data_IF_230012011040
#
_entry.id   IF_230012011040
#
_cell.length_a   1.000
_cell.length_b   1.000
_cell.length_c   1.000
_cell.angle_alpha   90.00
_cell.angle_beta   90.00
_cell.angle_gamma   90.00
#
_symmetry.space_group_name_H-M   'P 1'
#
loop_
_entity.id
_entity.type
_entity.pdbx_description
1 polymer ?
#
# COMPACT_ATOMS: atom_id res chain seq x y z
N UNK A 1 -11.36 41.13 36.58
CA UNK A 1 -12.23 39.69 37.28
C UNK A 1 -12.19 38.80 36.11
N UNK A 2 -11.70 37.43 36.37
CA UNK A 2 -11.71 36.05 36.32
C UNK A 2 -12.42 35.85 35.08
N UNK A 3 -11.58 34.78 34.10
CA UNK A 3 -11.77 34.40 32.97
C UNK A 3 -10.55 32.62 33.01
N UNK A 4 -10.78 31.71 33.64
CA UNK A 4 -9.95 30.82 33.85
C UNK A 4 -9.86 29.95 32.25
N UNK A 5 -8.71 29.49 32.44
CA UNK A 5 -8.02 28.49 31.01
C UNK A 5 -8.10 27.07 31.57
N UNK A 6 -8.63 26.31 30.49
CA UNK A 6 -8.93 25.04 30.93
C UNK A 6 -7.38 24.09 30.74
N UNK A 7 -7.24 23.50 31.80
CA UNK A 7 -6.19 22.91 31.48
C UNK A 7 -5.66 21.78 30.54
N UNK A 8 -4.22 21.90 30.02
CA UNK A 8 -4.12 20.59 28.91
C UNK A 8 -3.79 19.36 29.32
N UNK A 9 -4.55 18.51 30.54
CA UNK A 9 -4.45 17.64 31.13
C UNK A 9 -5.14 16.88 29.74
N UNK A 10 -6.40 16.68 29.34
CA UNK A 10 -7.09 16.30 28.92
C UNK A 10 -7.46 15.67 27.20
N UNK A 11 -6.82 16.80 26.59
CA UNK A 11 -6.61 16.42 25.29
C UNK A 11 -5.40 14.98 24.81
N UNK A 12 -4.62 15.24 25.78
CA UNK A 12 -3.33 13.90 25.77
C UNK A 12 -4.08 12.79 25.80
N UNK A 13 -5.14 12.69 26.93
CA UNK A 13 -5.49 11.17 27.03
C UNK A 13 -6.63 10.80 25.63
N UNK A 14 -7.04 11.71 24.77
CA UNK A 14 -7.78 11.28 23.83
C UNK A 14 -7.38 10.99 22.56
N UNK A 15 -5.91 11.41 22.00
CA UNK A 15 -5.45 10.87 20.92
C UNK A 15 -5.01 9.44 21.47
N UNK A 16 -4.48 9.13 22.66
CA UNK A 16 -3.24 8.05 22.74
C UNK A 16 -4.34 6.92 23.22
N UNK A 17 -5.92 6.73 23.51
CA UNK A 17 -6.87 6.09 23.76
C UNK A 17 -7.84 5.84 21.82
N UNK A 18 -7.51 6.53 21.42
CA UNK A 18 -7.97 6.51 19.64
C UNK A 18 -7.22 5.47 19.14
N UNK A 19 -5.65 5.01 19.51
CA UNK A 19 -5.12 4.58 18.48
C UNK A 19 -5.30 3.07 19.40
N UNK A 20 -5.81 2.86 20.92
CA UNK A 20 -5.41 1.83 21.38
C UNK A 20 -6.77 0.42 20.86
N UNK A 21 -7.87 1.78 21.16
CA UNK A 21 -9.16 1.19 20.79
C UNK A 21 -9.78 0.55 19.15
N UNK A 22 -8.97 1.34 18.67
CA UNK A 22 -9.12 0.65 17.15
C UNK A 22 -8.97 -1.12 16.62
N UNK A 23 -8.33 -1.40 18.18
CA UNK A 23 -7.89 -2.73 17.96
C UNK A 23 -9.30 -3.75 19.16
N UNK A 24 -10.30 -3.09 19.42
CA UNK A 24 -11.79 -4.10 20.06
C UNK A 24 -11.85 -5.31 19.57
N UNK A 25 -11.27 -5.79 20.45
CA UNK A 25 -11.53 -7.51 20.49
C UNK A 25 -12.77 -8.29 21.06
N UNK A 26 -13.90 -8.53 19.95
CA UNK A 26 -14.82 -9.09 19.80
C UNK A 26 -14.61 -10.71 20.70
N UNK A 27 -14.60 -10.62 21.71
CA UNK A 27 -15.06 -11.93 22.02
C UNK A 27 -16.03 -13.13 21.87
N UNK A 28 -16.32 -13.80 21.02
CA UNK A 28 -16.78 -14.84 20.48
C UNK A 28 -16.70 -16.00 21.76
N UNK A 29 -17.76 -16.48 22.37
CA UNK A 29 -18.16 -17.86 23.40
C UNK A 29 -18.33 -19.15 22.34
N UNK A 30 -17.76 -19.83 23.35
CA UNK A 30 -17.71 -21.11 22.43
C UNK A 30 -19.30 -22.03 22.12
N UNK A 31 -19.78 -22.08 21.46
CA UNK A 31 -20.79 -22.53 20.44
C UNK A 31 -20.03 -24.19 20.47
N UNK A 32 -20.94 -24.62 21.57
CA UNK A 32 -20.78 -26.16 21.24
C UNK A 32 -21.45 -26.24 19.94
N UNK A 33 -20.66 -27.32 19.29
CA UNK A 33 -21.43 -27.82 17.74
C UNK A 33 -21.07 -29.85 18.48
N UNK A 34 -22.52 -30.40 18.89
CA UNK A 34 -22.73 -31.79 19.19
C UNK A 34 -22.29 -32.51 18.11
N UNK A 35 -21.21 -33.68 17.96
CA UNK A 35 -21.46 -34.85 17.03
C UNK A 35 -22.27 -36.24 17.36
N UNK A 36 -23.26 -36.24 16.23
CA UNK A 36 -23.83 -37.08 16.61
C UNK A 36 -22.81 -38.56 15.73
N UNK A 37 -22.93 -39.18 16.75
CA UNK A 37 -21.68 -40.47 16.18
C UNK A 37 -22.96 -41.80 16.53
N UNK A 38 -23.91 -42.98 15.01
CA UNK A 38 -24.57 -42.98 15.04
C UNK A 38 -23.74 -44.43 14.86
N UNK A 39 -23.71 -45.13 16.47
CA UNK A 39 -22.69 -46.65 16.17
C UNK A 39 -24.07 -47.53 16.03
N UNK A 40 -24.30 -48.66 14.62
CA UNK A 40 -24.66 -49.93 14.32
C UNK A 40 -23.84 -50.96 14.23
N UNK A 41 -23.91 -51.65 15.57
CA UNK A 41 -23.12 -52.62 15.83
C UNK A 41 -23.89 -53.95 15.05
N UNK A 42 -23.91 -54.79 14.28
CA UNK A 42 -24.35 -55.98 13.83
C UNK A 42 -22.85 -57.38 14.18
N UNK A 43 -22.84 -57.77 14.69
CA UNK A 43 -22.42 -58.95 14.91
C UNK A 43 -22.53 -59.96 13.85
N UNK A 44 -21.54 -60.35 12.85
CA UNK A 44 -21.64 -62.13 12.44
C UNK A 44 -20.59 -62.60 12.19
N UNK A 45 -20.18 -63.71 12.98
CA UNK A 45 -19.14 -64.50 12.78
C UNK A 45 -19.25 -65.65 11.44
N UNK A 46 -18.06 -65.97 10.97
CA UNK A 46 -18.07 -67.30 10.44
C UNK A 46 -16.54 -66.93 9.18
N UNK A 47 -15.64 -67.55 9.06
CA UNK A 47 -14.45 -68.07 8.42
C UNK A 47 -14.75 -67.80 6.88
N UNK A 48 -14.12 -67.50 6.15
CA UNK A 48 -13.83 -67.81 4.79
C UNK A 48 -12.81 -66.52 4.22
N UNK A 49 -11.86 -67.51 3.23
CA UNK A 49 -10.72 -66.46 2.81
C UNK A 49 -11.44 -66.23 1.21
N UNK A 50 -11.68 -65.03 1.21
CA UNK A 50 -12.25 -64.27 -0.06
C UNK A 50 -11.21 -63.50 -0.72
N UNK A 51 -10.17 -63.89 -1.73
CA UNK A 51 -9.42 -62.99 -2.13
C UNK A 51 -9.62 -61.55 -2.73
N UNK A 52 -10.55 -60.74 -2.18
CA UNK A 52 -10.74 -59.43 -2.60
C UNK A 52 -9.75 -58.60 -3.65
N UNK A 53 -9.50 -58.74 -5.28
CA UNK A 53 -9.21 -57.71 -5.93
C UNK A 53 -9.81 -56.41 -5.68
N UNK A 54 -8.71 -55.52 -4.95
CA UNK A 54 -8.91 -54.16 -5.06
C UNK A 54 -8.57 -53.57 -6.20
N UNK A 55 -9.63 -53.30 -7.22
CA UNK A 55 -9.33 -52.16 -8.26
C UNK A 55 -9.51 -51.35 -7.63
N UNK A 56 -9.11 -50.20 -7.08
CA UNK A 56 -8.51 -48.71 -6.33
C UNK A 56 -9.16 -47.88 -7.98
N UNK A 57 -10.50 -47.83 -8.43
CA UNK A 57 -10.83 -46.86 -9.25
C UNK A 57 -10.90 -45.61 -8.69
N UNK A 58 -10.07 -44.91 -8.64
CA UNK A 58 -9.78 -42.95 -7.84
C UNK A 58 -10.82 -42.54 -9.26
N UNK A 59 -11.82 -42.58 -8.77
CA UNK A 59 -12.38 -41.61 -9.17
C UNK A 59 -11.97 -39.92 -8.72
N UNK A 60 -11.31 -39.16 -9.39
CA UNK A 60 -11.43 -37.94 -9.57
C UNK A 60 -12.41 -37.16 -9.85
N UNK A 61 -13.80 -37.35 -9.52
CA UNK A 61 -14.75 -36.44 -10.03
C UNK A 61 -14.42 -35.08 -9.26
N UNK A 62 -13.98 -34.30 -10.37
CA UNK A 62 -14.12 -32.90 -9.93
C UNK A 62 -16.06 -32.39 -10.54
N UNK A 63 -16.86 -31.91 -9.60
CA UNK A 63 -18.44 -31.95 -9.39
C UNK A 63 -18.26 -31.17 -11.44
N UNK A 64 -18.76 -31.82 -11.90
CA UNK A 64 -19.59 -31.11 -13.20
C UNK A 64 -20.04 -29.68 -13.17
N UNK A 65 -20.23 -29.13 -11.99
CA UNK A 65 -20.63 -27.89 -11.82
C UNK A 65 -19.30 -26.98 -11.84
N UNK A 66 -18.53 -27.26 -11.29
CA UNK A 66 -16.73 -26.57 -11.13
C UNK A 66 -16.58 -26.35 -12.52
N UNK A 67 -16.15 -27.30 -13.78
CA UNK A 67 -16.04 -27.03 -14.83
C UNK A 67 -16.97 -26.27 -16.03
N UNK A 68 -18.01 -26.24 -15.44
CA UNK A 68 -19.03 -25.22 -16.35
C UNK A 68 -18.88 -23.48 -15.70
N UNK A 69 -18.56 -23.28 -14.21
CA UNK A 69 -18.29 -22.05 -13.84
C UNK A 69 -16.84 -21.56 -14.02
N UNK A 70 -16.16 -22.42 -14.39
CA UNK A 70 -14.54 -22.65 -15.50
C UNK A 70 -14.62 -22.03 -16.47
N UNK A 71 -15.67 -22.61 -17.12
CA UNK A 71 -15.70 -22.09 -18.52
C UNK A 71 -16.42 -20.98 -19.07
N UNK A 72 -17.10 -20.39 -18.15
CA UNK A 72 -18.30 -19.34 -18.39
C UNK A 72 -17.28 -17.91 -18.08
N UNK A 73 -16.28 -18.79 -17.07
CA UNK A 73 -15.76 -16.93 -16.26
C UNK A 73 -14.37 -17.21 -17.77
N UNK A 74 -13.92 -18.17 -18.10
CA UNK A 74 -13.09 -18.00 -19.35
C UNK A 74 -13.47 -16.93 -20.68
N UNK A 75 -14.65 -17.76 -20.63
CA UNK A 75 -15.63 -17.58 -22.04
C UNK A 75 -15.26 -15.45 -21.80
N UNK A 76 -16.48 -15.08 -20.72
CA UNK A 76 -16.29 -13.96 -20.22
C UNK A 76 -14.87 -13.28 -20.16
N UNK A 77 -13.77 -14.11 -20.25
CA UNK A 77 -12.45 -13.34 -19.94
C UNK A 77 -11.96 -12.85 -21.39
N UNK A 78 -12.43 -13.56 -22.56
CA UNK A 78 -11.96 -14.19 -23.58
C UNK A 78 -12.77 -12.73 -24.32
N UNK A 79 -13.95 -12.52 -24.11
CA UNK A 79 -15.04 -11.74 -24.63
C UNK A 79 -14.41 -10.46 -24.49
N UNK A 80 -14.11 -10.08 -22.86
CA UNK A 80 -13.56 -8.93 -22.64
C UNK A 80 -12.00 -8.53 -23.16
N UNK A 81 -11.13 -9.46 -23.37
CA UNK A 81 -10.19 -9.32 -23.87
C UNK A 81 -10.13 -9.00 -25.52
N UNK A 82 -11.29 -10.12 -26.30
CA UNK A 82 -11.33 -9.23 -27.61
C UNK A 82 -11.55 -7.94 -28.02
N UNK A 83 -12.95 -7.20 -26.65
CA UNK A 83 -13.58 -6.05 -26.89
C UNK A 83 -12.42 -5.07 -26.43
N UNK A 84 -11.57 -5.12 -25.82
CA UNK A 84 -10.36 -4.63 -25.25
C UNK A 84 -9.30 -4.49 -26.42
N UNK A 85 -9.15 -5.14 -27.03
CA UNK A 85 -8.11 -5.14 -28.49
C UNK A 85 -9.00 -4.29 -29.44
N UNK A 86 -10.14 -4.10 -29.45
CA UNK A 86 -10.74 -3.14 -30.18
C UNK A 86 -11.05 -1.88 -29.81
N UNK A 87 -10.71 -1.64 -28.51
CA UNK A 87 -10.79 -0.26 -27.61
C UNK A 87 -9.43 0.26 -27.83
N UNK A 88 -8.10 -1.06 -28.04
CA UNK A 88 -6.78 -0.60 -28.60
C UNK A 88 -6.15 0.25 -27.79
N UNK A 89 -6.26 0.68 -27.07
CA UNK A 89 -5.60 1.29 -25.77
C UNK A 89 -6.24 0.97 -24.36
N UNK A 90 -5.55 1.54 -23.05
CA UNK A 90 -5.31 1.43 -21.95
C UNK A 90 -4.24 2.70 -21.13
N UNK A 91 -5.45 4.20 -21.28
CA UNK A 91 -4.44 4.72 -20.22
C UNK A 91 -4.48 4.96 -18.87
N UNK A 92 -3.30 4.84 -17.88
CA UNK A 92 -2.72 4.76 -16.81
C UNK A 92 -2.40 6.26 -16.44
N UNK A 93 -2.85 6.60 -15.42
CA UNK A 93 -2.46 7.59 -13.87
C UNK A 93 -1.86 6.64 -13.14
N UNK A 94 -0.67 7.13 -12.81
CA UNK A 94 -0.03 6.86 -12.02
C UNK A 94 1.62 7.90 -11.63
N UNK A 95 2.28 6.87 -10.49
CA UNK A 95 3.57 7.70 -10.03
C UNK A 95 4.54 7.84 -10.84
N UNK A 96 5.29 8.87 -11.17
CA UNK A 96 6.69 9.23 -11.44
C UNK A 96 7.85 8.72 -11.28
N UNK A 97 8.07 6.95 -10.76
CA UNK A 97 8.98 6.21 -10.56
C UNK A 97 9.98 5.94 -12.08
N UNK A 98 11.31 6.41 -11.46
CA UNK A 98 11.61 5.83 -12.41
C UNK A 98 11.57 4.28 -12.97
N UNK A 99 11.63 3.92 -14.39
CA UNK A 99 11.71 2.43 -14.53
C UNK A 99 10.29 2.20 -14.72
N UNK A 100 8.49 2.44 -14.41
CA UNK A 100 7.84 2.16 -14.03
C UNK A 100 7.47 1.83 -15.25
N UNK A 101 7.14 3.15 -16.01
CA UNK A 101 6.46 3.49 -17.49
C UNK A 101 7.06 2.09 -18.34
N UNK A 102 8.34 1.98 -18.42
CA UNK A 102 8.84 1.11 -19.95
C UNK A 102 8.61 -0.49 -19.13
N UNK A 103 8.57 -0.35 -17.95
CA UNK A 103 8.45 -1.65 -17.00
C UNK A 103 6.92 -2.52 -17.43
N UNK A 104 5.83 -1.56 -17.14
CA UNK A 104 4.84 -1.86 -17.45
C UNK A 104 4.17 -2.03 -18.86
N UNK A 105 4.69 -1.00 -19.78
CA UNK A 105 4.66 -0.83 -21.05
C UNK A 105 4.80 -2.88 -21.56
N UNK A 106 6.37 -2.45 -21.43
CA UNK A 106 6.86 -3.88 -22.27
C UNK A 106 5.97 -5.03 -21.51
N UNK A 107 5.59 -5.23 -20.21
CA UNK A 107 5.31 -6.37 -19.81
C UNK A 107 3.85 -6.56 -20.26
N UNK A 108 2.87 -5.75 -20.31
CA UNK A 108 1.66 -5.77 -20.46
C UNK A 108 1.00 -5.95 -22.04
N UNK A 109 1.88 -5.23 -23.21
CA UNK A 109 2.03 -5.32 -24.56
C UNK A 109 2.36 -6.60 -25.11
N UNK A 110 3.17 -7.12 -23.94
CA UNK A 110 3.81 -8.62 -24.50
C UNK A 110 3.02 -9.68 -24.91
N UNK A 111 1.90 -9.38 -23.11
CA UNK A 111 0.95 -10.63 -22.76
C UNK A 111 -0.46 -9.91 -23.61
N UNK A 112 -0.89 -8.68 -24.06
CA UNK A 112 -1.83 -8.62 -24.67
C UNK A 112 -1.27 -7.64 -25.82
N UNK A 113 -1.06 -8.27 -27.00
CA UNK A 113 -0.77 -7.67 -28.02
C UNK A 113 -2.31 -7.22 -28.97
N UNK A 114 -1.87 -5.79 -29.35
CA UNK A 114 -3.30 -5.03 -29.92
C UNK A 114 -3.55 -4.42 -28.71
N UNK A 115 -3.44 -3.84 -27.57
CA UNK A 115 -4.09 -3.46 -26.49
C UNK A 115 -2.85 -2.05 -26.07
N UNK A 116 -2.49 -1.04 -26.46
CA UNK A 116 -1.30 -0.52 -26.32
C UNK A 116 -1.50 0.39 -24.73
N UNK A 117 -0.66 0.83 -23.94
CA UNK A 117 -0.42 1.01 -22.75
C UNK A 117 0.35 2.20 -22.56
N UNK A 118 -0.47 3.30 -22.37
CA UNK A 118 -0.47 4.76 -22.36
C UNK A 118 -0.17 5.19 -20.80
N UNK A 119 1.01 5.72 -20.42
CA UNK A 119 1.08 5.77 -19.04
C UNK A 119 1.66 7.77 -18.63
N UNK A 120 0.65 7.97 -17.60
CA UNK A 120 0.30 9.21 -17.65
C UNK A 120 0.79 9.55 -16.13
N UNK A 121 2.20 10.42 -15.80
CA UNK A 121 2.65 10.59 -14.22
C UNK A 121 1.70 11.38 -13.67
N UNK A 122 1.58 11.39 -12.45
CA UNK A 122 0.57 12.24 -11.81
C UNK A 122 0.22 11.62 -10.73
N UNK A 123 -0.76 12.17 -9.71
CA UNK A 123 -1.54 11.22 -8.50
C UNK A 123 -3.23 11.90 -8.93
N UNK A 124 -3.59 11.44 -8.16
CA UNK A 124 -5.17 11.68 -7.75
C UNK A 124 -5.72 12.73 -7.03
N UNK A 125 -4.72 12.98 -6.34
CA UNK A 125 -4.98 14.18 -5.30
C UNK A 125 -4.79 15.98 -6.20
N UNK A 126 -3.78 15.61 -6.96
CA UNK A 126 -3.24 17.03 -8.46
C UNK A 126 -4.56 16.85 -9.26
N UNK A 127 -5.32 15.87 -9.76
CA UNK A 127 -5.87 15.59 -11.33
C UNK A 127 -7.74 15.51 -10.62
N UNK A 128 -8.07 15.27 -9.29
CA UNK A 128 -9.37 14.94 -8.88
C UNK A 128 -10.19 16.62 -9.62
N UNK A 129 -9.86 18.27 -9.57
CA UNK A 129 -10.63 18.47 -10.27
C UNK A 129 -11.16 18.38 -11.54
N UNK A 130 -10.00 17.86 -12.59
CA UNK A 130 -9.98 17.73 -13.64
C UNK A 130 -10.82 16.62 -14.02
N UNK A 131 -10.47 15.41 -13.12
CA UNK A 131 -11.35 14.11 -13.17
C UNK A 131 -13.01 14.51 -12.99
N UNK A 132 -13.03 15.16 -11.84
CA UNK A 132 -14.46 15.82 -11.94
C UNK A 132 -15.10 16.35 -12.92
N UNK A 133 -14.25 17.16 -13.41
CA UNK A 133 -14.86 18.05 -14.97
C UNK A 133 -15.08 16.89 -15.83
N UNK A 134 -14.36 16.33 -16.01
CA UNK A 134 -13.95 15.29 -17.69
C UNK A 134 -15.18 13.96 -17.43
N UNK A 135 -15.65 13.82 -15.56
CA UNK A 135 -16.58 12.60 -15.87
C UNK A 135 -17.84 13.46 -15.86
N UNK A 136 -18.23 14.78 -15.23
CA UNK A 136 -19.36 15.26 -15.79
C UNK A 136 -19.86 15.73 -17.49
N UNK A 137 -18.44 15.86 -17.80
CA UNK A 137 -18.62 16.16 -19.28
C UNK A 137 -18.83 15.14 -20.12
N UNK A 138 -18.59 13.72 -19.55
CA UNK A 138 -18.50 12.25 -20.40
C UNK A 138 -17.62 11.86 -21.12
N UNK A 139 -16.55 12.86 -20.93
CA UNK A 139 -14.99 13.14 -21.98
C UNK A 139 -13.80 12.49 -20.97
N UNK A 140 -13.64 11.69 -20.21
CA UNK A 140 -12.81 11.01 -19.16
C UNK A 140 -11.59 10.34 -20.36
N UNK A 141 -10.00 10.75 -19.67
CA UNK A 141 -9.09 10.90 -20.46
C UNK A 141 -8.65 9.49 -19.67
N UNK A 142 -8.65 9.03 -18.44
CA UNK A 142 -7.58 8.49 -17.65
C UNK A 142 -8.65 6.36 -17.61
N UNK A 143 -8.35 5.44 -17.28
CA UNK A 143 -9.13 4.46 -17.66
C UNK A 143 -8.58 3.60 -16.38
N UNK A 144 -7.36 3.80 -15.68
CA UNK A 144 -6.65 3.44 -14.24
C UNK A 144 -5.80 4.29 -13.76
N UNK A 145 -6.15 4.37 -12.37
CA UNK A 145 -4.67 5.03 -11.65
C UNK A 145 -4.28 3.83 -10.50
N UNK A 146 -3.36 4.70 -10.47
CA UNK A 146 -2.37 4.42 -9.14
C UNK A 146 -1.98 5.33 -8.49
N UNK A 147 -2.50 5.41 -6.94
CA UNK A 147 -2.31 6.66 -6.46
C UNK A 147 -2.40 6.34 -5.11
N UNK A 148 -2.05 7.18 -3.84
CA UNK A 148 -1.80 6.95 -2.21
C UNK A 148 -3.32 6.43 -1.75
N UNK A 149 -3.43 5.92 -0.62
CA UNK A 149 -4.77 5.72 -0.27
C UNK A 149 -5.35 6.99 0.00
N UNK A 150 -5.08 8.13 0.75
CA UNK A 150 -5.61 8.89 0.56
C UNK A 150 -6.32 9.57 -0.21
N UNK A 151 -5.87 9.73 -1.06
CA UNK A 151 -6.35 10.62 -2.11
C UNK A 151 -7.54 9.74 -2.93
N UNK A 152 -7.55 8.62 -3.48
CA UNK A 152 -8.07 7.37 -3.48
C UNK A 152 -9.46 7.50 -2.53
N UNK A 153 -9.51 7.17 -1.45
CA UNK A 153 -10.55 7.37 -0.50
C UNK A 153 -11.30 9.13 -0.47
N UNK A 154 -10.45 9.56 -0.39
CA UNK A 154 -11.09 11.46 -0.38
C UNK A 154 -11.92 11.49 -2.02
N UNK A 155 -11.40 10.68 -2.94
CA UNK A 155 -12.68 10.74 -4.17
C UNK A 155 -12.66 9.43 -4.54
N UNK A 156 -13.30 8.62 -3.38
CA UNK A 156 -14.15 7.38 -3.99
C UNK A 156 -15.25 7.66 -5.04
N UNK A 157 -16.34 8.84 -4.85
CA UNK A 157 -17.08 8.88 -5.61
C UNK A 157 -16.87 9.29 -7.48
N UNK A 158 -15.14 9.61 -7.21
CA UNK A 158 -15.39 9.46 -8.65
C UNK A 158 -14.66 7.84 -9.27
N UNK A 159 -14.98 6.95 -8.60
CA UNK A 159 -14.42 5.54 -8.27
C UNK A 159 -15.45 4.51 -8.87
N UNK A 160 -15.05 3.22 -10.05
CA UNK A 160 -16.24 2.37 -10.15
C UNK A 160 -15.92 1.27 -9.14
N UNK A 161 -16.92 0.36 -8.61
CA UNK A 161 -16.35 -0.63 -8.18
C UNK A 161 -15.52 -1.98 -8.67
N UNK A 162 -15.02 -2.64 -8.18
CA UNK A 162 -13.83 -2.95 -8.70
C UNK A 162 -14.28 -4.95 -8.55
N UNK A 163 -15.25 -5.47 -7.74
CA UNK A 163 -15.78 -6.45 -7.44
C UNK A 163 -16.25 -7.17 -9.07
N UNK A 164 -16.89 -6.65 -9.45
CA UNK A 164 -17.26 -7.00 -11.00
C UNK A 164 -16.10 -6.96 -12.26
N UNK A 165 -15.22 -5.99 -11.84
CA UNK A 165 -14.09 -6.42 -13.03
C UNK A 165 -12.92 -7.25 -13.02
N UNK A 166 -12.71 -7.67 -11.53
CA UNK A 166 -11.96 -9.38 -11.35
C UNK A 166 -12.41 -10.14 -11.75
N UNK A 167 -12.37 -10.44 -13.12
CA UNK A 167 -12.91 -11.47 -13.73
C UNK A 167 -12.09 -12.69 -14.46
N UNK A 168 -10.76 -12.70 -14.34
CA UNK A 168 -9.80 -13.79 -14.89
C UNK A 168 -9.28 -14.26 -13.58
N UNK A 169 -10.33 -15.94 -13.97
CA UNK A 169 -9.94 -16.87 -13.21
C UNK A 169 -8.72 -16.88 -12.06
N UNK A 170 -7.41 -16.78 -12.54
CA UNK A 170 -6.39 -16.82 -12.08
C UNK A 170 -6.51 -15.66 -10.73
N UNK A 171 -6.83 -14.95 -11.21
CA UNK A 171 -6.90 -13.50 -10.16
C UNK A 171 -8.08 -13.50 -9.20
N UNK A 172 -9.07 -13.83 -9.45
CA UNK A 172 -10.71 -14.22 -8.78
C UNK A 172 -10.57 -15.35 -7.38
N UNK A 173 -9.24 -16.26 -7.56
CA UNK A 173 -8.94 -17.08 -6.52
C UNK A 173 -7.92 -16.12 -5.39
N UNK A 174 -8.22 -15.63 -4.60
CA UNK A 174 -7.27 -14.45 -3.41
C UNK A 174 -6.59 -15.11 -2.90
N UNK A 175 -6.48 -16.67 -2.68
CA UNK A 175 -5.56 -17.28 -1.87
C UNK A 175 -4.18 -16.94 -1.56
N UNK A 176 -3.73 -16.67 -3.14
CA UNK A 176 -1.67 -15.94 -2.80
C UNK A 176 -1.95 -14.63 -2.53
N UNK A 177 -2.57 -14.20 -1.48
CA UNK A 177 -2.43 -12.91 -1.69
C UNK A 177 -2.77 -12.72 0.28
N UNK A 178 -1.32 -11.87 1.27
CA UNK A 178 -1.27 -11.76 2.40
C UNK A 178 -0.94 -10.06 2.49
N UNK A 179 -1.60 -9.94 3.61
CA UNK A 179 -1.07 -8.48 4.10
C UNK A 179 -0.93 -9.02 6.03
N UNK A 180 -0.11 -7.97 6.45
CA UNK A 180 -0.21 -7.98 8.37
C UNK A 180 -1.38 -8.37 9.02
N UNK A 181 -2.26 -8.10 8.59
CA UNK A 181 -3.31 -8.46 9.26
C UNK A 181 -4.77 -9.56 8.62
N UNK A 182 -4.43 -10.41 7.33
CA UNK A 182 -5.12 -11.27 6.95
C UNK A 182 -4.34 -11.61 5.77
N UNK A 183 -5.38 -12.09 4.78
CA UNK A 183 -5.36 -12.88 3.55
C UNK A 183 -6.47 -12.17 2.69
N UNK A 184 -6.32 -12.32 1.05
CA UNK A 184 -6.61 -11.73 0.28
C UNK A 184 -6.33 -10.50 -0.13
N UNK A 185 -7.18 -10.19 -1.05
CA UNK A 185 -6.72 -8.48 -1.28
C UNK A 185 -7.29 -7.63 -0.02
N UNK A 186 -6.28 -6.81 -0.23
CA UNK A 186 -6.28 -6.05 0.91
C UNK A 186 -7.07 -4.68 0.35
N UNK A 187 -8.03 -4.30 1.11
CA UNK A 187 -9.44 -3.81 0.52
C UNK A 187 -8.92 -2.43 1.12
N UNK A 188 -8.99 -0.94 0.71
CA UNK A 188 -8.64 0.19 1.39
C UNK A 188 -10.74 0.75 2.11
N UNK A 189 -11.22 0.79 1.09
CA UNK A 189 -12.61 1.17 1.66
C UNK A 189 -13.26 -0.59 2.83
N UNK A 190 -13.97 0.05 3.68
CA UNK A 190 -15.06 -0.81 4.17
C UNK A 190 -15.71 -1.99 3.42
N UNK A 191 -16.11 -1.56 2.42
CA UNK A 191 -17.43 -1.70 1.31
C UNK A 191 -16.40 -2.86 0.48
N UNK A 192 -15.09 -2.69 0.79
CA UNK A 192 -14.51 -3.73 -0.12
C UNK A 192 -14.84 -3.14 -1.75
N UNK A 193 -15.09 -2.55 -2.17
CA UNK A 193 -15.42 -1.84 -3.96
C UNK A 193 -14.63 -1.41 -4.46
N UNK A 194 -13.76 -0.14 -4.14
CA UNK A 194 -13.40 0.60 -4.54
C UNK A 194 -11.89 0.96 -5.30
N UNK A 195 -11.35 0.22 -3.87
CA UNK A 195 -9.86 0.33 -4.02
C UNK A 195 -8.54 -0.97 -3.69
N UNK A 196 -7.76 -1.50 -4.02
CA UNK A 196 -7.02 -2.77 -3.65
C UNK A 196 -5.81 -1.92 -3.26
N UNK A 197 -5.04 -1.99 -2.33
CA UNK A 197 -3.37 -1.87 -1.92
C UNK A 197 -3.00 -3.36 -2.44
N UNK A 198 -1.76 -3.31 -3.66
CA UNK A 198 -0.83 -4.53 -3.44
C UNK A 198 0.38 -4.48 -3.00
N UNK A 199 0.70 -3.27 -1.77
CA UNK A 199 2.12 -3.58 -1.36
C UNK A 199 1.38 -3.25 0.17
N UNK A 200 2.61 -3.34 1.03
CA UNK A 200 2.32 -3.34 2.28
C UNK A 200 4.18 -3.09 2.81
N UNK A 201 4.86 -1.78 3.45
CA UNK A 201 6.08 -1.98 3.80
C UNK A 201 6.45 -0.88 4.66
N UNK A 202 7.29 -0.40 5.41
CA UNK A 202 7.18 0.01 6.88
C UNK A 202 7.90 1.73 6.14
N UNK A 203 7.27 2.68 6.55
CA UNK A 203 7.99 4.55 6.15
C UNK A 203 7.70 5.02 7.45
N UNK A 204 8.61 6.00 7.57
CA UNK A 204 9.12 6.37 9.07
C UNK A 204 10.18 6.52 9.46
N UNK A 205 11.85 5.68 8.67
CA UNK A 205 13.02 5.83 9.00
C UNK A 205 13.22 6.94 8.57
N UNK A 206 14.98 6.73 8.98
CA UNK A 206 15.93 8.34 8.52
C UNK A 206 16.60 8.07 7.39
N UNK A 207 17.15 8.80 6.88
CA UNK A 207 18.13 8.42 5.67
C UNK A 207 19.48 9.22 6.77
N UNK A 208 20.60 8.81 7.08
CA UNK A 208 22.37 8.79 7.14
C UNK A 208 22.88 8.80 6.09
N UNK A 209 24.26 10.02 6.07
CA UNK A 209 24.89 10.44 5.25
C UNK A 209 26.16 9.66 6.23
N UNK A 210 26.96 8.60 5.89
CA UNK A 210 27.55 8.15 6.89
C UNK A 210 29.11 8.55 6.86
N UNK A 211 29.43 9.34 5.86
CA UNK A 211 30.59 10.17 5.90
C UNK A 211 30.30 11.25 6.49
N UNK A 212 29.03 11.70 7.20
CA UNK A 212 29.03 13.26 8.34
C UNK A 212 28.52 12.34 9.51
N UNK A 213 27.73 10.99 9.56
CA UNK A 213 27.26 10.69 10.61
C UNK A 213 27.85 9.86 11.31
N UNK A 214 28.80 9.39 12.01
CA UNK A 214 29.34 8.40 12.80
C UNK A 214 28.29 7.45 12.78
N UNK A 215 29.48 6.29 13.45
CA UNK A 215 28.66 5.05 14.30
C UNK A 215 27.81 5.36 15.54
N UNK A 216 26.30 4.95 15.33
CA UNK A 216 25.71 5.21 16.46
C UNK A 216 25.33 6.52 17.45
N UNK A 217 25.66 7.99 16.41
CA UNK A 217 25.64 8.93 16.69
C UNK A 217 24.16 9.17 16.59
N UNK A 218 22.89 8.84 16.39
CA UNK A 218 21.59 8.47 15.93
C UNK A 218 21.09 7.54 16.15
N UNK A 219 20.39 7.27 17.17
CA UNK A 219 19.89 6.09 17.37
C UNK A 219 18.31 6.01 17.83
N UNK A 220 17.63 8.03 17.79
CA UNK A 220 16.27 8.19 18.36
C UNK A 220 15.71 9.03 17.58
N UNK A 221 14.80 9.42 17.41
CA UNK A 221 13.87 10.37 16.73
C UNK A 221 14.56 11.64 17.97
N UNK A 222 14.47 11.58 18.88
CA UNK A 222 14.84 12.17 20.15
C UNK A 222 16.40 12.97 20.01
N UNK A 223 17.13 11.88 19.18
CA UNK A 223 18.68 12.22 18.70
C UNK A 223 18.71 13.49 18.13
N UNK A 224 17.45 13.82 17.39
CA UNK A 224 17.64 14.84 16.22
C UNK A 224 17.55 16.21 16.69
N UNK A 225 16.97 16.12 17.53
CA UNK A 225 17.28 17.39 18.41
C UNK A 225 18.00 18.30 19.54
N UNK A 226 19.31 17.05 19.12
CA UNK A 226 20.55 17.73 19.95
C UNK A 226 21.40 19.07 18.86
N UNK A 227 21.84 20.24 19.72
CA UNK A 227 22.23 21.04 18.92
C UNK A 227 23.12 20.65 17.51
N UNK A 228 24.19 19.60 17.75
CA UNK A 228 25.24 19.37 16.50
C UNK A 228 24.48 19.08 15.49
N UNK A 229 23.04 18.48 15.36
CA UNK A 229 22.42 18.26 14.10
C UNK A 229 21.32 19.94 13.59
N UNK A 230 21.38 20.64 14.32
CA UNK A 230 21.13 22.40 13.96
C UNK A 230 21.70 22.63 12.47
N UNK A 231 20.32 22.61 11.42
CA UNK A 231 20.90 23.21 10.06
C UNK A 231 21.12 22.51 9.27
N UNK A 232 21.54 20.87 9.41
CA UNK A 232 22.51 19.79 8.83
C UNK A 232 20.90 18.66 8.68
N UNK A 233 19.45 18.70 8.74
CA UNK A 233 18.40 17.52 8.68
C UNK A 233 17.75 18.45 7.35
N UNK A 234 17.13 17.53 6.47
CA UNK A 234 16.65 17.45 5.48
C UNK A 234 15.39 16.59 5.40
N UNK A 235 14.12 17.46 4.71
CA UNK A 235 13.32 17.20 4.85
C UNK A 235 12.26 17.58 3.75
N UNK A 236 11.25 16.35 3.19
CA UNK A 236 10.04 16.94 2.37
C UNK A 236 9.07 17.37 2.88
N UNK A 237 8.31 18.64 2.46
CA UNK A 237 8.04 19.72 2.75
C UNK A 237 6.48 18.66 4.20
N UNK A 238 5.99 19.08 5.19
CA UNK A 238 5.43 18.20 5.82
C UNK A 238 4.06 19.09 5.74
N UNK A 239 4.09 20.12 5.24
CA UNK A 239 2.74 21.19 5.53
C UNK A 239 1.83 21.24 4.03
N UNK A 240 2.58 20.35 3.21
CA UNK A 240 1.78 19.78 1.50
C UNK A 240 1.22 18.07 1.74
N UNK A 241 0.43 17.70 1.28
CA UNK A 241 0.29 16.48 1.18
C UNK A 241 1.24 15.52 0.46
N UNK A 242 1.75 14.70 0.99
CA UNK A 242 2.69 13.58 0.58
C UNK A 242 3.73 13.15 1.56
N UNK A 243 5.06 12.49 1.75
CA UNK A 243 5.59 11.87 2.43
C UNK A 243 5.63 12.07 3.76
N UNK A 244 6.04 13.72 3.47
CA UNK A 244 6.84 14.81 4.29
C UNK A 244 5.57 15.16 5.74
N UNK A 245 4.38 15.24 5.31
CA UNK A 245 3.10 15.59 6.30
C UNK A 245 2.51 13.58 6.51
N UNK A 246 3.18 12.95 5.80
CA UNK A 246 2.65 11.03 6.94
C UNK A 246 3.58 11.35 8.10
N UNK A 247 5.13 11.66 7.50
CA UNK A 247 6.07 11.25 8.47
C UNK A 247 5.70 12.24 10.08
N UNK A 248 5.15 13.63 9.45
CA UNK A 248 5.20 14.47 10.81
C UNK A 248 4.26 13.99 11.40
N UNK A 249 2.58 13.81 10.62
CA UNK A 249 1.59 13.12 11.08
C UNK A 249 2.03 12.04 12.14
N UNK A 250 2.76 10.88 12.02
CA UNK A 250 3.19 10.04 12.51
C UNK A 250 3.72 10.63 13.74
N UNK A 251 5.21 11.21 13.62
CA UNK A 251 5.64 11.89 14.70
C UNK A 251 4.82 12.32 15.77
N UNK A 252 3.66 13.49 15.02
CA UNK A 252 3.09 14.05 16.09
C UNK A 252 2.26 13.01 17.29
N UNK A 253 1.75 11.83 16.42
CA UNK A 253 0.91 11.22 17.00
C UNK A 253 1.86 10.69 18.73
N UNK A 254 3.20 10.31 18.05
CA UNK A 254 4.18 9.78 18.74
C UNK A 254 4.60 10.23 19.77
N UNK A 255 4.79 11.70 19.45
CA UNK A 255 5.78 12.31 20.75
C UNK A 255 5.31 14.05 20.74
N UNK A 256 3.84 14.04 20.27
CA UNK A 256 3.23 15.19 20.40
C UNK A 256 4.02 16.17 19.76
N UNK A 257 2.73 17.52 20.05
CA UNK A 257 3.35 18.91 19.32
C UNK A 257 4.87 19.38 19.24
N UNK A 258 5.40 19.35 20.86
CA UNK A 258 6.10 19.76 20.63
C UNK A 258 7.29 19.24 20.26
N UNK A 259 7.44 18.13 20.32
CA UNK A 259 8.44 17.41 19.36
C UNK A 259 8.35 18.43 18.07
N UNK A 260 7.45 18.41 17.06
CA UNK A 260 7.30 19.16 15.93
C UNK A 260 7.59 20.00 15.44
N UNK A 261 7.65 20.74 16.70
CA UNK A 261 8.22 22.10 16.48
C UNK A 261 9.94 22.63 16.76
N UNK A 262 10.06 21.57 18.01
CA UNK A 262 11.45 21.77 18.20
C UNK A 262 12.42 21.05 16.79
N UNK A 263 11.52 19.52 16.30
CA UNK A 263 12.40 19.41 15.37
C UNK A 263 12.25 20.01 13.91
N UNK A 264 11.23 20.28 13.68
CA UNK A 264 11.16 21.22 12.12
C UNK A 264 11.88 22.77 12.32
N UNK A 265 11.25 23.40 13.28
CA UNK A 265 11.85 24.54 13.74
C UNK A 265 13.21 24.89 14.67
N UNK A 266 13.16 23.92 15.63
CA UNK A 266 14.05 24.26 16.47
C UNK A 266 15.62 23.78 15.49
N UNK A 267 15.60 22.77 14.88
CA UNK A 267 16.78 22.20 14.15
C UNK A 267 16.78 23.20 12.69
N UNK A 268 16.16 24.17 12.55
CA UNK A 268 16.22 24.88 11.08
C UNK A 268 15.98 23.82 9.90
N UNK A 269 14.98 22.79 10.39
CA UNK A 269 14.85 21.84 9.03
C UNK A 269 14.86 22.23 7.65
N UNK A 270 15.73 22.22 6.24
CA UNK A 270 15.51 22.52 4.77
C UNK A 270 14.34 21.64 4.22
N UNK A 271 13.17 22.25 3.58
CA UNK A 271 12.12 21.56 2.98
C UNK A 271 12.16 21.87 1.86
N UNK A 272 11.74 20.44 1.42
CA UNK A 272 11.78 20.68 -0.43
C UNK A 272 10.51 19.75 -0.95
N UNK A 273 9.79 19.79 -1.84
CA UNK A 273 8.96 19.35 -3.04
C UNK A 273 8.99 18.57 -3.55
N UNK A 274 10.51 18.06 -3.15
CA UNK A 274 10.81 17.29 -4.71
C UNK A 274 11.22 15.81 -3.60
N UNK A 275 10.51 14.68 -4.02
CA UNK A 275 11.34 12.87 -3.32
C UNK A 275 12.40 12.96 -3.55
N UNK A 276 13.14 13.11 -4.37
CA UNK A 276 14.64 12.86 -4.61
C UNK A 276 15.28 14.14 -4.29
N UNK A 277 15.66 14.97 -3.96
CA UNK A 277 15.70 16.05 -3.69
C UNK A 277 17.15 16.10 -2.52
N UNK A 278 16.10 15.59 -1.49
CA UNK A 278 16.52 14.98 0.16
C UNK A 278 17.65 14.33 -0.38
N UNK A 279 17.44 13.02 -0.71
CA UNK A 279 18.50 12.46 -0.98
C UNK A 279 19.99 12.65 -1.92
N UNK A 280 19.56 13.31 -2.84
CA UNK A 280 20.17 14.06 -3.62
C UNK A 280 21.39 14.98 -2.41
N UNK A 281 20.89 15.73 -1.86
CA UNK A 281 21.63 16.84 -0.67
C UNK A 281 22.58 15.77 0.23
N UNK A 282 21.94 14.57 0.48
CA UNK A 282 22.91 14.03 1.13
C UNK A 282 23.97 13.44 0.41
N UNK A 283 23.95 13.01 -0.44
CA UNK A 283 24.90 12.15 -1.41
C UNK A 283 25.81 13.40 -2.07
N UNK A 284 25.20 14.63 -1.58
CA UNK A 284 26.74 15.73 -1.96
C UNK A 284 27.18 16.05 -0.57
N UNK A 285 26.67 15.67 0.37
CA UNK A 285 27.15 16.38 1.43
C UNK A 285 26.78 17.45 2.48
N UNK A 286 25.24 17.73 1.66
CA UNK A 286 25.23 19.51 2.08
C UNK A 286 24.47 19.38 3.61
N UNK A 287 23.79 17.85 3.36
CA UNK A 287 22.91 17.68 4.69
C UNK A 287 23.44 16.64 5.44
N UNK A 288 23.38 16.43 6.95
CA UNK A 288 24.06 14.93 7.33
C UNK A 288 23.02 13.83 7.77
N UNK A 289 21.48 14.48 7.58
CA UNK A 289 20.02 13.75 7.87
C UNK A 289 19.29 13.73 7.03
N UNK A 290 18.26 12.92 6.59
CA UNK A 290 17.32 12.96 5.75
C UNK A 290 15.54 12.06 6.62
N UNK A 291 15.07 13.18 6.06
CA UNK A 291 13.66 12.59 6.57
C UNK A 291 12.20 12.20 5.65
N UNK A 292 11.69 11.65 5.88
CA UNK A 292 10.53 11.33 4.65
C UNK A 292 10.88 11.13 3.06
N UNK A 293 12.09 10.44 2.66
CA UNK A 293 12.41 9.87 1.70
C UNK A 293 12.23 8.47 0.79
N UNK A 294 12.04 8.98 -0.40
CA UNK A 294 11.99 7.06 -1.08
C UNK A 294 13.03 6.25 -1.25
N UNK A 295 12.69 4.89 -1.38
CA UNK A 295 13.81 4.12 -1.50
C UNK A 295 14.14 3.85 -2.95
N UNK A 296 13.78 4.35 -3.83
CA UNK A 296 14.58 4.05 -5.52
C UNK A 296 15.50 5.15 -5.68
N UNK A 297 15.29 6.04 -4.91
CA UNK A 297 16.75 7.33 -5.40
C UNK A 297 17.87 6.88 -4.17
N UNK A 298 17.47 6.66 -3.04
CA UNK A 298 18.55 5.66 -2.09
C UNK A 298 19.35 4.89 -2.73
N UNK A 299 18.71 3.61 -2.82
CA UNK A 299 19.33 2.54 -3.73
C UNK A 299 19.89 2.52 -4.77
N UNK A 300 19.52 4.15 -5.92
CA UNK A 300 20.34 4.51 -6.86
C UNK A 300 21.97 5.01 -6.44
N UNK A 301 21.63 5.69 -5.27
CA UNK A 301 22.55 6.07 -4.88
C UNK A 301 23.23 5.35 -3.79
N UNK A 302 23.18 4.24 -3.60
CA UNK A 302 23.53 3.06 -2.81
C UNK A 302 24.91 2.80 -3.77
N UNK A 303 24.12 2.21 -5.11
CA UNK A 303 24.49 1.21 -6.15
C UNK A 303 26.09 2.36 -6.78
N UNK A 304 25.66 3.75 -6.92
CA UNK A 304 27.11 5.07 -7.25
C UNK A 304 28.15 4.84 -6.17
N UNK A 305 28.20 4.14 -5.03
CA UNK A 305 28.71 4.16 -3.93
C UNK A 305 28.70 4.77 -2.89
N UNK A 306 27.53 5.79 -2.83
CA UNK A 306 27.24 6.66 -1.78
C UNK A 306 26.76 6.26 -0.11
N UNK A 307 27.43 6.38 0.71
CA UNK A 307 27.32 5.67 1.67
C UNK A 307 26.15 6.25 2.36
N UNK A 308 25.25 5.99 2.32
CA UNK A 308 23.62 6.54 2.69
C UNK A 308 23.28 4.85 3.33
N UNK A 309 22.70 5.03 4.86
CA UNK A 309 21.75 4.26 5.50
C UNK A 309 20.82 4.62 6.15
N UNK A 310 19.59 3.57 5.63
CA UNK A 310 17.93 4.31 6.35
C UNK A 310 17.99 3.31 7.12
N UNK A 311 17.46 3.74 8.52
CA UNK A 311 17.56 3.22 9.63
C UNK A 311 16.28 3.35 10.43
N UNK A 312 15.40 2.44 10.51
CA UNK A 312 14.65 2.70 11.97
C UNK A 312 14.97 2.93 13.36
N UNK A 313 14.58 4.13 13.60
CA UNK A 313 14.29 4.15 15.43
C UNK A 313 14.23 3.58 16.43
N UNK A 314 14.71 3.30 17.73
CA UNK A 314 14.71 3.06 18.77
C UNK A 314 13.24 3.14 19.50
N UNK A 315 13.30 4.61 19.11
CA UNK A 315 11.76 5.11 19.69
C UNK A 315 10.41 5.10 18.52
N UNK A 316 10.45 5.06 17.59
CA UNK A 316 9.32 4.64 16.76
C UNK A 316 9.85 4.17 15.18
N UNK A 317 9.14 2.86 15.12
CA UNK A 317 9.81 2.06 13.98
C UNK A 317 9.05 2.43 12.85
N UNK A 318 8.32 2.98 12.84
CA UNK A 318 7.62 3.72 11.42
C UNK A 318 6.64 3.12 11.83
N UNK A 319 5.49 3.25 10.26
CA UNK A 319 4.20 2.42 10.15
C UNK A 319 3.99 2.07 8.95
N UNK A 320 3.09 1.15 8.57
CA UNK A 320 2.56 0.43 7.44
C UNK A 320 1.79 1.26 6.98
N UNK A 321 2.74 1.31 5.49
CA UNK A 321 2.03 2.07 3.92
C UNK A 321 1.89 1.12 2.73
N UNK A 322 1.29 1.23 1.76
CA UNK A 322 1.07 0.78 0.13
C UNK A 322 2.05 1.84 -0.57
N UNK A 323 2.46 3.34 -0.03
CA UNK A 323 3.07 4.30 -1.01
C UNK A 323 2.16 4.43 -1.96
N UNK A 324 2.41 4.22 -3.35
CA UNK A 324 1.69 4.44 -4.33
C UNK A 324 0.43 3.30 -5.21
N UNK A 325 1.01 2.12 -4.64
CA UNK A 325 0.66 0.55 -4.61
C UNK A 325 -0.91 0.65 -4.88
N UNK A 326 -1.56 1.42 -4.66
CA UNK A 326 -3.08 0.97 -4.63
C UNK A 326 -3.76 1.71 -6.17
N UNK A 327 -4.26 0.30 -6.28
CA UNK A 327 -5.17 0.29 -7.77
C UNK A 327 -6.84 0.72 -7.94
N UNK A 328 -7.11 1.53 -8.30
CA UNK A 328 -8.57 1.86 -8.65
C UNK A 328 -9.23 2.57 -10.26
N UNK A 329 -10.51 2.54 -10.35
CA UNK A 329 -10.64 2.33 -11.92
C UNK A 329 -11.69 3.79 -11.67
N UNK A 330 -11.65 4.68 -12.20
CA UNK A 330 -12.16 5.78 -12.39
C UNK A 330 -13.77 5.55 -13.26
N UNK A 331 -14.73 5.99 -12.35
CA UNK A 331 -16.22 6.31 -13.21
C UNK A 331 -15.54 6.58 -14.42
N UNK A 332 -16.74 6.02 -15.90
CA UNK A 332 -16.98 6.35 -16.96
C UNK A 332 -15.47 6.20 -17.66
N UNK A 333 -14.50 4.98 -17.24
CA UNK A 333 -13.35 5.01 -18.38
C UNK A 333 -13.68 4.88 -20.05
N UNK A 334 -12.37 5.83 -20.47
CA UNK A 334 -13.09 5.89 -21.74
C UNK A 334 -12.65 4.28 -22.76
N UNK A 335 -11.62 3.13 -22.21
CA UNK A 335 -11.77 2.21 -22.35
C UNK A 335 -12.40 1.00 -21.40
N UNK A 336 -12.94 0.81 -21.33
CA UNK A 336 -13.68 0.22 -20.03
C UNK A 336 -13.13 -1.13 -19.79
N UNK A 337 -13.13 -1.66 -21.49
CA UNK A 337 -12.64 -3.33 -21.52
C UNK A 337 -11.37 -3.38 -21.23
N UNK A 338 -10.23 -2.67 -21.66
CA UNK A 338 -9.01 -2.63 -21.81
C UNK A 338 -8.62 -2.08 -19.99
N UNK A 339 -9.15 -1.16 -19.39
CA UNK A 339 -8.98 -1.41 -18.19
C UNK A 339 -9.29 -2.51 -17.37
N UNK A 340 -10.20 -3.16 -17.61
CA UNK A 340 -10.56 -4.82 -17.10
C UNK A 340 -9.68 -5.44 -17.47
N UNK A 341 -9.09 -5.62 -18.17
CA UNK A 341 -7.92 -6.58 -18.73
C UNK A 341 -6.75 -6.16 -18.09
N UNK A 342 -6.74 -4.54 -17.88
CA UNK A 342 -5.26 -4.14 -17.14
C UNK A 342 -5.36 -4.72 -15.48
N UNK A 343 -6.75 -3.94 -15.10
CA UNK A 343 -6.55 -4.59 -13.74
C UNK A 343 -6.53 -5.89 -13.78
N UNK A 344 -7.31 -6.91 -14.05
CA UNK A 344 -6.54 -8.68 -14.27
C UNK A 344 -5.00 -8.91 -14.16
N UNK A 345 -4.71 -7.99 -14.91
CA UNK A 345 -3.38 -8.28 -15.02
C UNK A 345 -2.43 -8.32 -14.37
N UNK A 346 -2.62 -6.68 -13.69
CA UNK A 346 -1.82 -5.94 -13.08
C UNK A 346 -1.96 -7.13 -11.81
N UNK A 347 -2.86 -7.42 -11.39
CA UNK A 347 -3.32 -8.23 -10.10
C UNK A 347 -2.77 -9.69 -10.23
N UNK A 348 -1.86 -10.35 -11.17
CA UNK A 348 -1.09 -11.49 -11.56
C UNK A 348 0.23 -11.49 -11.10
N UNK A 349 1.35 -11.99 -11.26
CA UNK A 349 2.67 -12.20 -10.88
C UNK A 349 3.23 -11.21 -12.16
N UNK A 350 3.02 -11.42 -12.78
CA UNK A 350 4.20 -10.08 -14.05
C UNK A 350 3.52 -9.15 -13.61
N UNK A 351 1.80 -8.77 -13.83
CA UNK A 351 1.69 -7.27 -13.52
C UNK A 351 2.20 -6.73 -11.95
N UNK A 352 2.27 -7.64 -11.21
CA UNK A 352 2.92 -7.08 -9.90
C UNK A 352 4.32 -6.76 -9.56
N UNK A 353 5.11 -7.47 -10.58
CA UNK A 353 6.95 -7.90 -10.67
C UNK A 353 6.72 -6.49 -11.49
N UNK A 354 6.55 -6.48 -12.81
CA UNK A 354 6.46 -4.97 -13.62
C UNK A 354 5.94 -4.09 -12.81
N UNK A 355 5.09 -3.50 -11.88
CA UNK A 355 5.35 -2.08 -11.05
C UNK A 355 6.17 -1.99 -9.74
N UNK A 356 6.31 -3.07 -9.00
CA UNK A 356 7.22 -3.17 -8.29
C UNK A 356 8.29 -3.12 -7.64
N UNK A 357 8.58 -3.80 -8.85
CA UNK A 357 10.16 -4.19 -9.12
C UNK A 357 11.43 -3.12 -8.93
N UNK A 358 10.36 -1.55 -10.00
CA UNK A 358 10.88 -0.39 -9.97
C UNK A 358 11.19 -0.14 -8.97
N UNK A 359 9.48 0.11 -8.32
CA UNK A 359 9.21 0.98 -6.75
C UNK A 359 10.86 0.29 -5.82
N UNK A 360 10.76 -0.78 -5.80
CA UNK A 360 11.83 -1.02 -4.96
C UNK A 360 10.45 -1.70 -3.64
N UNK A 361 8.92 -1.85 -4.02
CA UNK A 361 8.22 -2.44 -2.98
C UNK A 361 8.13 -4.09 -2.73
N UNK A 362 7.41 -4.39 -1.81
CA UNK A 362 6.72 -5.80 -1.70
C UNK A 362 5.80 -6.13 -1.96
N UNK A 363 5.94 -6.51 -2.98
CA UNK A 363 4.11 -7.03 -2.89
C UNK A 363 3.42 -8.04 -2.06
N UNK A 364 2.06 -7.54 -1.86
CA UNK A 364 1.57 -8.70 -1.32
C UNK A 364 0.99 -9.86 -1.50
N UNK A 365 1.04 -10.21 -2.80
CA UNK A 365 1.34 -11.59 -4.03
C UNK A 365 2.11 -12.27 -3.21
N UNK A 366 2.09 -13.51 -2.93
CA UNK A 366 2.98 -14.35 -2.42
C UNK A 366 4.21 -15.44 -2.74
N UNK A 367 3.71 -14.71 -4.17
CA UNK A 367 4.38 -16.02 -5.53
C UNK A 367 5.30 -14.76 -5.56
N UNK A 368 5.53 -13.24 -5.59
CA UNK A 368 6.27 -12.90 -6.52
C UNK A 368 7.42 -12.32 -5.78
N UNK A 369 8.71 -12.65 -6.04
CA UNK A 369 10.08 -12.32 -5.28
C UNK A 369 10.21 -11.34 -4.69
N UNK A 370 11.20 -11.18 -3.52
CA UNK A 370 11.15 -9.75 -2.70
C UNK A 370 12.75 -9.75 -2.91
N UNK A 371 14.06 -10.31 -3.31
CA UNK A 371 15.01 -10.43 -3.29
C UNK A 371 15.63 -8.83 -3.41
N UNK A 372 14.97 -8.07 -4.40
CA UNK A 372 15.01 -6.79 -4.89
C UNK A 372 14.49 -5.42 -3.61
N UNK A 373 13.71 -6.02 -2.82
CA UNK A 373 12.91 -4.92 -1.78
C UNK A 373 14.07 -4.67 -1.00
N UNK A 374 14.76 -3.29 -0.37
CA UNK A 374 15.66 -3.22 0.71
C UNK A 374 14.89 -3.51 2.38
N UNK A 375 15.96 -3.87 3.38
CA UNK A 375 15.63 -5.05 4.16
C UNK A 375 14.83 -4.10 5.16
N UNK A 376 15.05 -2.57 5.21
CA UNK A 376 14.85 -1.62 5.72
C UNK A 376 13.47 -1.39 5.63
N UNK A 377 12.58 -1.42 5.16
CA UNK A 377 11.24 -1.47 4.48
C UNK A 377 10.24 -2.37 5.08
N UNK A 378 11.09 -3.81 5.11
CA UNK A 378 10.33 -5.04 5.39
C UNK A 378 9.86 -4.92 6.57
N UNK A 379 8.27 -5.26 7.16
CA UNK A 379 8.18 -5.21 8.41
C UNK A 379 8.76 -6.39 9.15
N UNK A 380 9.21 -6.28 10.34
CA UNK A 380 9.82 -7.12 11.31
C UNK A 380 8.54 -7.89 12.33
N UNK A 381 8.68 -9.08 12.03
CA UNK A 381 7.12 -10.00 12.60
C UNK A 381 7.08 -9.73 14.11
N UNK A 382 8.23 -9.74 15.02
CA UNK A 382 8.51 -8.93 16.08
C UNK A 382 7.41 -7.95 17.07
N UNK A 383 7.60 -7.09 15.77
CA UNK A 383 7.13 -5.76 15.99
C UNK A 383 5.55 -5.77 15.76
N UNK A 384 5.10 -4.76 16.24
CA UNK A 384 3.18 -4.47 15.79
C UNK A 384 3.57 -3.30 15.34
N UNK A 385 3.10 -2.84 13.75
CA UNK A 385 2.89 -1.51 13.56
C UNK A 385 1.68 -1.17 13.24
N UNK A 386 1.52 0.49 13.35
CA UNK A 386 0.55 1.40 12.98
C UNK A 386 -0.12 0.95 11.55
N UNK A 387 -1.23 0.40 11.06
CA UNK A 387 -1.15 0.56 9.86
C UNK A 387 -2.03 1.94 9.25
N UNK A 388 -1.17 2.70 8.68
CA UNK A 388 -1.60 4.48 8.27
C UNK A 388 -2.63 4.43 7.29
N UNK A 389 -2.93 3.34 5.98
CA UNK A 389 -3.71 3.07 5.38
C UNK A 389 -5.14 2.36 5.60
N UNK A 390 -6.00 2.94 6.25
CA UNK A 390 -7.71 2.18 6.27
C UNK A 390 -8.59 3.68 6.35
N UNK A 391 -9.56 3.09 6.04
CA UNK A 391 -10.79 4.10 5.94
C UNK A 391 -10.68 4.89 7.15
N UNK A 392 -10.70 4.72 8.29
CA UNK A 392 -10.53 5.45 9.65
C UNK A 392 -9.33 5.96 9.96
N UNK A 393 -8.54 5.83 9.18
CA UNK A 393 -7.47 6.74 9.56
C UNK A 393 -7.41 7.81 8.87
N UNK A 394 -8.06 7.97 7.33
CA UNK A 394 -8.30 9.25 6.81
C UNK A 394 -8.69 10.32 7.23
N UNK A 395 -9.52 10.64 8.30
CA UNK A 395 -10.42 11.26 8.66
C UNK A 395 -9.33 12.29 9.81
N UNK A 396 -8.53 11.20 10.59
CA UNK A 396 -7.67 11.30 10.99
C UNK A 396 -6.66 11.72 10.65
N UNK A 397 -6.00 11.26 9.72
CA UNK A 397 -4.77 11.97 8.81
C UNK A 397 -4.84 13.28 8.45
N UNK A 398 -5.90 13.78 7.59
CA UNK A 398 -6.19 14.63 7.53
C UNK A 398 -6.52 15.86 8.82
N UNK A 399 -6.74 15.82 9.78
CA UNK A 399 -7.19 16.26 10.84
C UNK A 399 -5.31 16.86 11.43
N UNK A 400 -4.64 15.75 11.52
CA UNK A 400 -3.16 15.84 11.80
C UNK A 400 -2.40 16.70 10.78
N UNK A 401 -2.98 16.41 9.62
CA UNK A 401 -1.94 17.18 8.28
C UNK A 401 -2.19 18.81 8.57
N UNK A 402 -3.48 19.06 8.30
CA UNK A 402 -3.80 20.27 9.67
C UNK A 402 -3.39 20.99 10.33
N UNK A 403 -3.01 20.20 11.43
CA UNK A 403 -2.14 20.50 12.46
C UNK A 403 -1.19 20.61 12.31
N UNK A 404 -0.23 19.78 11.66
CA UNK A 404 1.13 20.46 11.26
C UNK A 404 1.43 21.77 10.68
N UNK A 405 0.36 22.11 9.77
CA UNK A 405 0.08 22.73 9.06
C UNK A 405 0.51 24.25 9.74
N UNK A 406 -0.60 24.30 10.62
CA UNK A 406 -0.55 25.40 12.02
C UNK A 406 0.48 25.51 12.82
N UNK A 407 1.36 24.27 13.50
CA UNK A 407 2.32 24.20 14.14
C UNK A 407 3.43 24.72 13.33
N UNK A 408 3.92 24.27 12.19
CA UNK A 408 4.60 24.61 11.40
C UNK A 408 4.89 26.25 10.19
N UNK A 409 3.60 26.77 10.56
CA UNK A 409 3.19 27.69 9.83
C UNK A 409 2.63 27.66 8.31
N UNK A 410 1.90 28.63 7.79
CA UNK A 410 1.11 28.24 6.17
C UNK A 410 2.41 28.57 5.14
#
# INVERSE_FOLDING_TARGET
MYGGKPSGGEQHLIAGKKWADSGARRRIGPRLTGLIVVTHAVLFSWNSPITLFSSSIKYSARPVACEVFASEAQGRWDDTVSKARGEGKVVILGPATAGIRPSLIDAFQKQFPGISLEYQTGDLASLSPRLRAEIAAKKTSIDVTFSGAFALLQNRDLLEALPGRIIWPEVAEQNRWRFSKGTGFKWLDREKRYAVQTSEWIFGYILLNRSLVGPNAVRSWKDLLRPEWKGKIASHDPRGAGAGQAVANYLLVTFGERFIIDLFKGQDVVLTRSYSQVADWLAQGKYAIGIAQVQDRIESLRKEGIALTADGLADAQGYLTGGFSVIALPKRAPHPNAATVFLNWFLTRPGQEAFHRPHLYPSLRTDVPREYVPEYILPKPQLEYVDGYGEDMIAIQHKLGEQVRELLGR
#
